data_IF_743441209676
#
_entry.id   IF_743441209676
#
_cell.length_a   1.000
_cell.length_b   1.000
_cell.length_c   1.000
_cell.angle_alpha   90.00
_cell.angle_beta   90.00
_cell.angle_gamma   90.00
#
_symmetry.space_group_name_H-M   'P 1'
#
loop_
_entity.id
_entity.type
_entity.pdbx_description
1 polymer ?
#
# COMPACT_ATOMS: atom_id res chain seq x y z
N UNK A 1 19.95 -27.23 12.69
CA UNK A 1 20.38 -27.37 11.08
C UNK A 1 18.90 -27.56 10.27
N UNK A 2 17.75 -26.63 10.59
CA UNK A 2 16.78 -26.12 9.58
C UNK A 2 17.23 -25.93 8.26
N UNK A 3 16.84 -26.92 7.33
CA UNK A 3 17.42 -27.16 6.01
C UNK A 3 16.06 -26.01 5.25
N UNK A 4 16.62 -25.44 4.07
CA UNK A 4 15.62 -23.85 3.14
C UNK A 4 14.86 -24.93 2.22
N UNK A 5 13.75 -25.00 2.53
CA UNK A 5 12.68 -25.31 1.28
C UNK A 5 12.93 -24.27 0.17
N UNK A 6 13.61 -24.10 -0.85
CA UNK A 6 13.65 -23.47 -1.68
C UNK A 6 12.45 -24.13 -2.54
N UNK A 7 11.38 -23.30 -2.78
CA UNK A 7 10.52 -23.66 -3.75
C UNK A 7 9.20 -22.20 -4.28
N UNK A 8 9.14 -21.70 -5.40
CA UNK A 8 7.94 -21.02 -5.71
C UNK A 8 7.22 -19.78 -5.69
N UNK A 9 8.00 -18.51 -5.94
CA UNK A 9 7.68 -17.16 -5.23
C UNK A 9 6.18 -17.50 -6.72
N UNK A 10 5.68 -17.84 -6.56
CA UNK A 10 4.14 -17.88 -7.84
C UNK A 10 2.72 -18.34 -6.53
N UNK A 11 2.80 -18.99 -5.79
CA UNK A 11 2.20 -19.60 -4.87
C UNK A 11 1.19 -18.43 -4.19
N UNK A 12 1.53 -17.19 -3.94
CA UNK A 12 0.84 -16.60 -2.92
C UNK A 12 0.22 -14.97 -3.48
N UNK A 13 0.73 -14.56 -5.05
CA UNK A 13 -0.44 -13.60 -5.68
C UNK A 13 -1.91 -14.63 -5.58
N UNK A 14 -1.67 -15.99 -5.60
CA UNK A 14 -3.59 -16.36 -5.76
C UNK A 14 -3.86 -16.21 -4.78
N UNK A 15 -3.07 -16.35 -3.18
CA UNK A 15 -3.75 -16.49 -1.68
C UNK A 15 -4.10 -14.65 -1.53
N UNK A 16 -3.31 -13.96 -2.10
CA UNK A 16 -4.13 -12.23 -1.64
C UNK A 16 -5.09 -11.90 -2.68
N UNK A 17 -4.81 -12.51 -4.29
CA UNK A 17 -6.77 -12.49 -5.23
C UNK A 17 -7.23 -13.48 -4.87
N UNK A 18 -7.38 -14.28 -4.00
CA UNK A 18 -8.57 -14.83 -3.80
C UNK A 18 -9.48 -14.23 -2.95
N UNK A 19 -8.28 -13.36 -1.72
CA UNK A 19 -8.85 -12.71 -1.00
C UNK A 19 -9.54 -11.05 -1.20
N UNK A 20 -8.78 -10.80 -2.14
CA UNK A 20 -9.06 -9.41 -2.77
C UNK A 20 -10.48 -9.17 -2.54
N UNK A 21 -11.28 -9.56 -3.30
CA UNK A 21 -12.52 -9.45 -2.51
C UNK A 21 -13.30 -9.03 -1.15
N UNK A 22 -12.57 -9.76 -0.24
CA UNK A 22 -13.45 -9.91 1.07
C UNK A 22 -12.64 -8.34 1.73
N UNK A 23 -11.16 -8.40 1.46
CA UNK A 23 -10.55 -7.36 1.97
C UNK A 23 -11.40 -5.76 1.00
N UNK A 24 -11.52 -5.74 -0.02
CA UNK A 24 -11.98 -4.89 -1.18
C UNK A 24 -13.16 -4.73 -0.31
N UNK A 25 -14.22 -5.99 -0.25
CA UNK A 25 -15.51 -5.04 0.78
C UNK A 25 -15.57 -4.89 1.91
N UNK A 26 -14.70 -5.32 2.90
CA UNK A 26 -14.59 -5.33 4.37
C UNK A 26 -14.14 -4.32 5.11
N UNK A 27 -13.00 -3.55 4.24
CA UNK A 27 -12.48 -1.77 4.16
C UNK A 27 -12.80 -0.61 3.50
N UNK A 28 -13.82 -1.13 2.61
CA UNK A 28 -14.25 0.07 1.67
C UNK A 28 -14.18 1.54 2.63
N UNK A 29 -13.53 2.21 2.35
CA UNK A 29 -13.41 3.87 2.59
C UNK A 29 -13.89 4.55 1.71
N UNK A 30 -14.81 5.10 1.79
CA UNK A 30 -15.31 6.50 1.33
C UNK A 30 -14.20 6.74 0.72
N UNK A 31 -14.17 7.74 -0.21
CA UNK A 31 -13.09 8.84 -1.56
C UNK A 31 -12.55 9.62 -0.32
N UNK A 32 -13.36 10.04 0.06
CA UNK A 32 -12.75 11.43 1.37
C UNK A 32 -11.81 11.10 1.78
N UNK A 33 -12.52 10.00 2.69
CA UNK A 33 -11.15 9.20 3.74
C UNK A 33 -10.07 8.57 3.08
N UNK A 34 -10.31 8.52 2.18
CA UNK A 34 -8.88 7.74 1.24
C UNK A 34 -8.40 9.43 0.74
N UNK A 35 -8.89 10.03 0.16
CA UNK A 35 -7.70 11.41 -0.46
C UNK A 35 -7.10 11.63 0.77
N UNK A 36 -8.35 11.78 2.06
CA UNK A 36 -7.01 12.60 3.66
C UNK A 36 -6.45 11.73 4.00
N UNK A 37 -6.46 10.73 3.86
CA UNK A 37 -5.23 9.55 3.91
C UNK A 37 -3.43 9.59 2.90
N UNK A 38 -3.94 9.89 1.83
CA UNK A 38 -3.10 9.73 1.13
C UNK A 38 -2.62 11.34 1.49
N UNK A 39 -3.55 12.54 1.44
CA UNK A 39 -2.90 14.00 1.71
C UNK A 39 -1.93 13.75 3.04
N UNK A 40 -1.91 13.22 4.09
CA UNK A 40 -1.54 13.00 5.16
C UNK A 40 0.00 11.90 4.89
N UNK A 41 -0.25 11.21 3.80
CA UNK A 41 1.13 10.19 3.32
C UNK A 41 1.06 10.44 2.03
N UNK A 42 2.08 11.72 1.82
CA UNK A 42 2.80 12.01 0.64
C UNK A 42 3.62 11.21 0.57
N UNK A 43 4.64 10.79 1.53
CA UNK A 43 6.25 9.91 0.83
C UNK A 43 6.40 9.11 2.44
N UNK A 44 6.65 7.47 1.57
CA UNK A 44 6.52 6.85 2.38
C UNK A 44 8.24 6.53 2.16
N UNK A 45 9.06 7.13 3.30
CA UNK A 45 10.70 7.04 3.08
C UNK A 45 11.01 5.10 3.89
N UNK A 46 11.65 4.47 3.47
CA UNK A 46 12.25 2.70 4.24
C UNK A 46 14.06 2.45 3.91
N UNK A 47 14.40 2.50 4.40
CA UNK A 47 15.63 2.28 4.62
C UNK A 47 16.16 1.12 3.55
N UNK A 48 17.06 1.26 2.42
CA UNK A 48 17.55 0.40 1.50
C UNK A 48 18.01 -0.93 2.15
N UNK A 49 18.56 -0.97 3.22
CA UNK A 49 19.24 -2.84 3.04
C UNK A 49 17.10 -3.47 3.55
N UNK A 50 16.30 -2.74 4.38
CA UNK A 50 15.18 -3.10 4.66
C UNK A 50 14.59 -3.45 3.29
N UNK A 51 14.74 -2.30 2.13
CA UNK A 51 13.87 -2.71 1.06
C UNK A 51 14.43 -3.34 0.32
N UNK A 52 15.68 -3.73 0.31
CA UNK A 52 16.72 -4.74 -0.32
C UNK A 52 16.21 -6.25 0.29
N UNK A 53 16.23 -6.55 1.25
CA UNK A 53 16.07 -7.77 1.92
C UNK A 53 14.63 -7.88 1.94
N UNK A 54 13.52 -7.18 1.52
CA UNK A 54 12.03 -7.67 1.35
C UNK A 54 11.86 -7.14 -0.02
N UNK A 55 12.24 -7.24 -0.71
CA UNK A 55 11.64 -6.29 -2.16
C UNK A 55 11.24 -7.96 -3.37
N UNK A 56 11.61 -8.98 -2.98
CA UNK A 56 11.38 -10.45 -3.51
C UNK A 56 9.93 -10.31 -3.20
N UNK A 57 9.63 -10.64 -1.45
CA UNK A 57 8.29 -10.64 -0.79
C UNK A 57 7.46 -9.41 -0.82
N UNK A 58 6.56 -9.24 -1.86
CA UNK A 58 5.76 -7.88 -1.64
C UNK A 58 4.81 -7.73 -0.24
N UNK A 59 4.13 -8.63 -0.48
CA UNK A 59 3.45 -9.03 1.02
C UNK A 59 3.84 -8.28 2.65
N UNK A 60 5.38 -8.92 2.43
CA UNK A 60 6.23 -8.41 3.59
C UNK A 60 6.06 -6.74 3.68
N UNK A 61 6.60 -6.69 2.14
CA UNK A 61 7.16 -5.22 1.52
C UNK A 61 5.93 -3.91 2.46
N UNK A 62 4.08 -4.70 1.54
CA UNK A 62 3.11 -4.09 1.95
C UNK A 62 3.01 -3.41 3.22
N UNK A 63 3.14 -5.08 3.95
CA UNK A 63 2.94 -4.48 6.06
C UNK A 63 3.58 -3.61 6.24
N UNK A 64 4.98 -3.84 5.81
CA UNK A 64 5.99 -2.95 6.32
C UNK A 64 5.67 -1.09 5.40
N UNK A 65 5.25 -1.26 4.59
CA UNK A 65 4.70 0.23 3.85
C UNK A 65 3.57 0.58 4.39
N UNK A 66 3.14 -0.14 5.05
CA UNK A 66 1.91 0.47 5.67
C UNK A 66 2.31 0.83 6.94
N UNK A 67 2.55 -0.02 8.18
CA UNK A 67 3.64 0.18 9.33
C UNK A 67 4.19 1.40 9.55
N UNK A 68 4.78 1.10 8.61
CA UNK A 68 5.92 2.70 8.61
C UNK A 68 4.65 4.19 7.96
N UNK A 69 3.40 4.23 7.11
CA UNK A 69 3.23 4.90 7.28
C UNK A 69 2.20 5.01 7.88
N UNK A 70 1.67 4.27 8.88
CA UNK A 70 0.62 4.50 9.90
C UNK A 70 1.43 5.38 11.16
N UNK A 71 2.86 4.85 11.59
CA UNK A 71 3.91 5.28 12.69
C UNK A 71 4.16 6.49 12.13
N UNK A 72 4.47 7.07 10.80
CA UNK A 72 4.35 8.45 10.48
C UNK A 72 3.53 9.72 10.48
N UNK A 73 2.09 9.09 10.83
CA UNK A 73 0.77 9.57 11.07
C UNK A 73 0.97 9.78 12.59
N UNK A 74 1.73 9.32 13.42
CA UNK A 74 1.52 9.15 14.86
C UNK A 74 0.96 7.86 15.89
N UNK A 75 0.40 7.27 14.31
CA UNK A 75 -0.39 6.10 15.08
C UNK A 75 0.94 5.29 15.67
N UNK A 76 1.13 4.72 17.08
CA UNK A 76 2.31 3.99 17.32
C UNK A 76 1.79 2.30 17.55
N UNK A 77 0.53 2.05 18.25
CA UNK A 77 -0.60 1.10 18.15
C UNK A 77 -0.85 0.92 16.91
N UNK A 78 -0.93 -0.33 16.08
CA UNK A 78 -2.19 -0.48 15.03
C UNK A 78 -2.50 -1.99 14.93
N UNK A 79 -3.78 -2.43 15.07
CA UNK A 79 -4.87 -3.49 14.55
C UNK A 79 -4.21 -4.10 12.98
N UNK A 80 -5.10 -5.39 13.07
CA UNK A 80 -5.13 -5.87 11.62
C UNK A 80 -5.56 -5.23 10.60
N UNK A 81 -7.14 -4.45 11.35
CA UNK A 81 -8.18 -3.48 10.38
C UNK A 81 -7.19 -2.31 9.81
N UNK A 82 -6.50 -1.78 10.79
CA UNK A 82 -5.36 -0.38 10.36
C UNK A 82 -4.86 -0.69 9.30
N UNK A 83 -3.75 -2.04 9.50
CA UNK A 83 -3.01 -2.47 8.96
C UNK A 83 -3.07 -3.11 7.03
N UNK A 84 -4.48 -3.68 6.95
CA UNK A 84 -5.29 -3.92 5.45
C UNK A 84 -5.65 -2.90 5.54
N UNK A 85 -6.49 -1.72 6.17
CA UNK A 85 -7.27 -0.60 5.32
C UNK A 85 -5.71 0.24 4.88
N UNK A 86 -4.81 0.12 5.27
CA UNK A 86 -3.52 1.20 4.41
C UNK A 86 -3.31 0.40 3.42
N UNK A 87 -3.01 -1.00 3.47
CA UNK A 87 -2.89 -1.81 2.75
C UNK A 87 -4.13 -1.48 1.46
N UNK A 88 -4.79 -1.69 1.56
CA UNK A 88 -5.73 -1.00 0.90
C UNK A 88 -5.61 0.20 -0.09
N UNK A 89 -5.39 1.27 0.48
CA UNK A 89 -5.16 2.50 0.05
C UNK A 89 -3.63 2.44 -0.49
N UNK A 90 -2.61 1.76 -0.61
CA UNK A 90 -1.01 1.47 -1.51
C UNK A 90 -1.67 0.96 -2.12
N UNK A 91 -2.33 -0.22 -2.32
CA UNK A 91 -2.39 -0.99 -3.76
C UNK A 91 -3.30 0.03 -4.58
N UNK A 92 -4.59 0.91 -4.34
CA UNK A 92 -4.81 1.21 -5.04
C UNK A 92 -3.88 2.79 -5.73
N UNK A 93 -3.24 3.18 -5.04
CA UNK A 93 -3.14 4.83 -5.14
C UNK A 93 -1.35 4.52 -5.05
N UNK A 94 -0.75 3.93 -4.76
CA UNK A 94 0.86 3.87 -4.79
C UNK A 94 1.55 2.97 -5.93
N UNK A 95 2.51 2.68 -6.46
CA UNK A 95 3.26 1.99 -7.52
C UNK A 95 4.40 1.51 -6.55
N UNK A 96 3.95 0.30 -5.64
CA UNK A 96 4.98 -0.36 -5.07
C UNK A 96 6.08 -0.97 -6.03
N UNK A 97 6.11 -1.03 -6.90
CA UNK A 97 6.92 -2.04 -8.10
C UNK A 97 8.21 -0.68 -8.32
N UNK A 98 7.98 0.30 -8.76
CA UNK A 98 8.53 1.44 -9.00
C UNK A 98 9.12 2.40 -8.15
N UNK A 99 9.35 2.12 -6.72
CA UNK A 99 9.73 3.52 -5.84
C UNK A 99 10.99 4.00 -5.61
N UNK A 100 11.00 5.52 -5.87
CA UNK A 100 12.42 6.32 -5.85
C UNK A 100 13.49 5.60 -4.88
N UNK A 101 14.57 5.91 -5.76
CA UNK A 101 16.02 5.42 -4.52
C UNK A 101 16.64 6.06 -4.78
N UNK A 102 16.95 6.95 -3.46
CA UNK A 102 18.16 8.18 -3.30
C UNK A 102 18.49 7.90 -2.06
N UNK A 103 19.90 8.02 -2.41
CA UNK A 103 21.14 8.15 -1.04
C UNK A 103 20.64 6.30 -0.42
N UNK A 104 20.63 6.13 1.01
CA UNK A 104 20.54 5.26 1.66
C UNK A 104 18.97 4.79 2.21
N UNK A 105 18.14 5.50 1.34
CA UNK A 105 15.97 5.52 1.61
C UNK A 105 16.23 5.15 0.62
N UNK A 106 14.56 4.69 0.17
CA UNK A 106 13.56 4.31 -0.79
C UNK A 106 12.42 4.87 -0.46
N UNK A 107 11.68 4.98 -1.67
CA UNK A 107 10.97 6.34 -1.46
C UNK A 107 9.34 5.47 -2.29
N UNK A 108 8.31 5.25 -1.40
CA UNK A 108 7.22 5.40 -2.27
C UNK A 108 6.40 6.40 -2.03
N UNK A 109 5.68 6.82 -3.04
CA UNK A 109 4.68 7.38 -3.87
C UNK A 109 3.81 7.86 -3.91
N UNK A 110 2.90 8.45 -3.99
CA UNK A 110 1.21 8.12 -4.55
C UNK A 110 1.57 8.79 -6.03
N UNK A 111 0.93 7.87 -7.09
CA UNK A 111 0.90 8.13 -7.98
C UNK A 111 -0.65 9.44 -8.25
N UNK A 112 -0.16 10.17 -8.26
CA UNK A 112 -0.98 11.50 -8.32
C UNK A 112 -1.94 11.71 -9.62
N UNK A 113 -1.21 11.29 -11.16
CA UNK A 113 -2.14 11.59 -12.01
C UNK A 113 -3.33 10.26 -11.52
N UNK A 114 -3.29 9.31 -11.18
CA UNK A 114 -4.27 8.10 -10.49
C UNK A 114 -5.42 8.79 -9.65
N UNK A 115 -4.59 9.64 -8.84
CA UNK A 115 -5.31 10.13 -7.83
C UNK A 115 -6.36 11.56 -8.65
N UNK A 116 -6.03 12.06 -8.84
CA UNK A 116 -6.78 12.96 -10.32
C UNK A 116 -7.98 13.04 -10.77
N UNK A 117 -7.20 11.63 -11.66
CA UNK A 117 -8.52 10.95 -12.77
C UNK A 117 -9.49 10.19 -11.63
N UNK A 118 -9.35 10.00 -11.02
CA UNK A 118 -10.40 9.28 -9.92
C UNK A 118 -11.22 10.66 -9.51
N UNK A 119 -10.62 11.30 -9.27
CA UNK A 119 -11.46 12.28 -8.46
C UNK A 119 -12.42 13.46 -9.26
N UNK A 120 -12.19 13.23 -10.70
CA UNK A 120 -12.92 13.95 -11.62
C UNK A 120 -13.55 13.60 -12.57
N UNK A 121 -13.66 11.35 -12.50
CA UNK A 121 -14.11 11.02 -12.84
C UNK A 121 -15.72 10.90 -11.19
N UNK A 122 -15.32 11.12 -10.50
CA UNK A 122 -16.56 11.00 -9.29
C UNK A 122 -17.63 12.79 -9.57
N UNK A 123 -16.50 13.92 -9.96
CA UNK A 123 -17.23 14.83 -9.90
C UNK A 123 -17.98 15.29 -10.87
N UNK A 124 -18.05 13.96 -12.33
CA UNK A 124 -18.38 14.18 -13.32
C UNK A 124 -19.74 13.18 -12.95
N UNK A 125 -19.96 12.48 -12.15
CA UNK A 125 -20.99 11.40 -11.94
C UNK A 125 -21.99 11.97 -10.66
N UNK A 126 -21.13 13.16 -10.41
CA UNK A 126 -22.41 13.62 -9.50
C UNK A 126 -22.96 15.14 -10.42
N UNK A 127 -22.32 15.62 -11.50
CA UNK A 127 -23.08 16.32 -12.17
C UNK A 127 -24.62 16.01 -13.24
N UNK A 128 -23.94 15.09 -13.35
CA UNK A 128 -25.09 13.90 -14.20
C UNK A 128 -26.47 13.65 -13.53
N UNK A 129 -26.81 13.74 -12.24
CA UNK A 129 -28.08 13.30 -11.32
C UNK A 129 -28.27 15.10 -10.59
#
# INVERSE_FOLDING_TARGET
MVSLCQGKGIIFYSEFSKNKNYIEKRLKMDLAEEIVCIKNISLIPMDKDIYEKYKTNKLKLLVLVAAISLKREGIVEFDLENILGRINILLKYYDMNCPEKRNSKVYFKPNLSKITSMVKVKELGSACL
#
